data_IF_245082047241
#
_entry.id   IF_245082047241
#
_cell.length_a   1.000
_cell.length_b   1.000
_cell.length_c   1.000
_cell.angle_alpha   90.00
_cell.angle_beta   90.00
_cell.angle_gamma   90.00
#
_symmetry.space_group_name_H-M   'P 1'
#
loop_
_entity.id
_entity.type
_entity.pdbx_description
1 polymer ?
#
# COMPACT_ATOMS: atom_id res chain seq x y z
N UNK A 1 4.99 -31.04 -17.82
CA UNK A 1 3.72 -30.26 -17.30
C UNK A 1 4.37 -28.72 -17.98
N UNK A 2 4.13 -28.15 -18.90
CA UNK A 2 4.32 -26.48 -19.17
C UNK A 2 3.34 -25.79 -18.34
N UNK A 3 3.71 -24.83 -17.87
CA UNK A 3 3.30 -23.62 -17.07
C UNK A 3 2.70 -22.44 -18.08
N UNK A 4 1.02 -22.35 -18.19
CA UNK A 4 0.65 -21.69 -18.99
C UNK A 4 1.02 -20.20 -18.83
N UNK A 5 1.60 -19.63 -20.28
CA UNK A 5 1.89 -17.65 -19.30
C UNK A 5 0.64 -17.60 -20.21
N UNK A 6 0.05 -16.31 -18.79
CA UNK A 6 -0.75 -15.45 -18.24
C UNK A 6 -0.45 -13.76 -18.63
N UNK A 7 -0.95 -13.33 -19.15
CA UNK A 7 -0.72 -12.03 -19.10
C UNK A 7 -0.76 -11.20 -18.14
N UNK A 8 -1.41 -11.40 -17.08
CA UNK A 8 -2.62 -11.59 -15.96
C UNK A 8 -2.84 -12.40 -15.08
N UNK A 9 -2.71 -12.82 -14.03
CA UNK A 9 -3.09 -13.51 -13.23
C UNK A 9 -3.43 -12.72 -11.86
N UNK A 10 -4.58 -12.95 -10.94
CA UNK A 10 -5.19 -12.98 -9.58
C UNK A 10 -4.79 -14.12 -8.81
N UNK A 11 -3.37 -13.00 -7.81
CA UNK A 11 -3.19 -13.90 -6.85
C UNK A 11 -3.42 -13.08 -4.97
N UNK A 12 -3.98 -14.02 -4.21
CA UNK A 12 -4.85 -13.58 -2.83
C UNK A 12 -5.10 -12.52 -3.29
N UNK A 13 -5.94 -11.91 -4.37
CA UNK A 13 -6.71 -10.75 -4.44
C UNK A 13 -5.83 -9.14 -4.90
N UNK A 14 -4.78 -9.39 -5.40
CA UNK A 14 -3.90 -8.86 -6.05
C UNK A 14 -3.23 -9.33 -7.38
N UNK A 15 -4.02 -8.54 -8.79
CA UNK A 15 -3.71 -8.78 -9.58
C UNK A 15 -1.87 -8.46 -10.41
N UNK A 16 -0.79 -9.21 -10.52
CA UNK A 16 -0.34 -9.51 -10.86
C UNK A 16 -0.08 -9.75 -12.33
N UNK A 17 0.47 -8.59 -13.14
CA UNK A 17 1.15 -8.59 -14.42
C UNK A 17 1.95 -8.95 -15.33
N UNK A 18 1.70 -9.79 -16.60
CA UNK A 18 3.51 -9.94 -17.24
C UNK A 18 4.34 -9.22 -16.53
N UNK A 19 4.26 -7.66 -17.28
CA UNK A 19 4.56 -6.09 -17.15
C UNK A 19 5.14 -5.72 -15.93
N UNK A 20 5.07 -6.30 -14.65
CA UNK A 20 4.86 -5.64 -13.46
C UNK A 20 4.22 -4.19 -13.59
N UNK A 21 3.61 -3.94 -13.98
CA UNK A 21 2.57 -2.39 -14.02
C UNK A 21 1.42 -3.09 -13.05
N UNK A 22 0.99 -2.23 -12.35
CA UNK A 22 0.03 -2.27 -11.18
C UNK A 22 -1.33 -2.00 -12.08
N UNK A 23 -1.04 -1.30 -12.97
CA UNK A 23 -2.98 -0.36 -13.86
C UNK A 23 -4.01 -1.31 -13.83
N UNK A 24 -4.01 -2.94 -13.66
CA UNK A 24 -4.98 -3.89 -13.94
C UNK A 24 -5.04 -3.87 -12.00
N UNK A 25 -4.41 -3.99 -11.29
CA UNK A 25 -4.71 -4.15 -9.87
C UNK A 25 -5.39 -2.50 -9.29
N UNK A 26 -4.58 -1.29 -9.66
CA UNK A 26 -5.43 -0.43 -9.01
C UNK A 26 -6.39 -0.31 -9.79
N UNK A 27 -7.15 -0.60 -10.96
CA UNK A 27 -8.25 0.05 -11.34
C UNK A 27 -9.43 -1.37 -10.93
N UNK A 28 -8.96 -2.31 -10.69
CA UNK A 28 -10.02 -2.91 -9.93
C UNK A 28 -10.12 -2.73 -8.51
N UNK A 29 -8.76 -2.42 -7.43
CA UNK A 29 -9.00 -1.84 -6.24
C UNK A 29 -10.45 -0.47 -6.42
N UNK A 30 -9.94 0.78 -7.11
CA UNK A 30 -10.96 1.44 -7.40
C UNK A 30 -12.28 1.35 -7.96
N UNK A 31 -12.54 -0.01 -8.89
CA UNK A 31 -13.82 -0.15 -8.88
C UNK A 31 -14.53 -0.76 -7.89
N UNK A 32 -13.53 -1.69 -7.10
CA UNK A 32 -14.64 -2.13 -6.05
C UNK A 32 -14.65 -1.30 -4.23
N UNK A 33 -13.79 -0.30 -4.82
CA UNK A 33 -14.06 0.67 -3.49
C UNK A 33 -15.24 1.77 -3.71
N UNK A 34 -15.71 2.37 -5.28
CA UNK A 34 -16.50 2.81 -5.86
C UNK A 34 -17.74 2.08 -5.06
N UNK A 35 -18.12 0.91 -5.54
CA UNK A 35 -19.24 0.14 -4.83
C UNK A 35 -19.18 0.70 -3.36
N UNK A 36 -18.01 0.20 -2.86
CA UNK A 36 -18.31 0.32 -1.23
C UNK A 36 -18.37 2.12 -0.94
N UNK A 37 -17.94 3.11 -1.71
CA UNK A 37 -18.25 4.54 -1.42
C UNK A 37 -19.52 4.79 -1.37
N UNK A 38 -20.55 3.93 -2.12
CA UNK A 38 -22.19 3.94 -2.11
C UNK A 38 -22.55 3.61 -0.69
N UNK A 39 -22.46 2.41 -0.37
CA UNK A 39 -22.67 2.14 0.88
C UNK A 39 -22.56 3.47 1.85
N UNK A 40 -21.01 3.95 1.69
CA UNK A 40 -20.58 4.85 2.97
C UNK A 40 -21.86 6.37 2.47
N UNK A 41 -22.18 6.45 1.29
CA UNK A 41 -23.05 7.49 1.04
C UNK A 41 -24.69 7.26 1.67
N UNK A 42 -24.57 6.17 1.57
CA UNK A 42 -26.09 5.33 2.10
C UNK A 42 -26.15 5.91 3.43
N UNK A 43 -25.17 5.25 4.38
CA UNK A 43 -24.94 5.33 5.68
C UNK A 43 -24.91 6.73 5.84
N UNK A 44 -24.19 7.62 5.49
CA UNK A 44 -24.33 9.10 5.63
C UNK A 44 -25.70 9.85 5.73
N UNK A 45 -26.56 9.80 4.68
CA UNK A 45 -27.62 9.45 4.41
C UNK A 45 -29.01 9.10 5.61
N UNK A 46 -28.25 8.05 6.09
CA UNK A 46 -29.61 7.64 7.35
C UNK A 46 -28.69 8.64 9.04
N UNK A 47 -28.20 9.54 8.64
CA UNK A 47 -27.76 10.49 9.48
C UNK A 47 -26.85 9.61 11.14
N UNK A 48 -26.20 8.53 10.49
CA UNK A 48 -25.34 7.96 11.41
C UNK A 48 -23.56 9.16 11.21
N UNK A 49 -23.06 8.81 12.77
CA UNK A 49 -22.24 9.71 13.39
C UNK A 49 -21.12 9.43 12.20
N UNK A 50 -19.59 10.65 12.94
CA UNK A 50 -18.93 10.71 11.79
C UNK A 50 -18.30 9.29 12.27
N UNK A 51 -17.80 9.09 13.52
CA UNK A 51 -17.11 7.95 13.98
C UNK A 51 -17.18 6.51 13.46
N UNK A 52 -18.52 6.38 13.06
CA UNK A 52 -18.89 5.42 12.27
C UNK A 52 -18.67 5.20 11.07
N UNK A 53 -19.33 6.19 10.25
CA UNK A 53 -18.61 6.25 8.95
C UNK A 53 -16.90 6.35 8.61
N UNK A 54 -16.37 6.91 9.76
CA UNK A 54 -14.98 6.37 9.68
C UNK A 54 -14.23 4.90 10.22
N UNK A 55 -15.22 4.46 10.78
CA UNK A 55 -14.60 2.93 10.69
C UNK A 55 -15.21 1.98 9.90
N UNK A 56 -16.54 2.79 9.44
CA UNK A 56 -16.84 1.67 8.34
C UNK A 56 -15.85 1.77 6.94
N UNK A 57 -15.01 3.34 6.66
CA UNK A 57 -14.10 3.63 5.91
C UNK A 57 -12.82 3.08 6.13
N UNK A 58 -12.42 2.42 6.89
CA UNK A 58 -11.16 2.03 7.44
C UNK A 58 -11.26 0.55 7.11
N UNK A 59 -12.56 -0.22 7.55
CA UNK A 59 -12.96 -1.36 7.36
C UNK A 59 -13.33 -1.81 6.33
N UNK A 60 -13.86 -1.70 5.18
CA UNK A 60 -14.63 -1.69 4.49
C UNK A 60 -13.67 -0.96 2.98
N UNK A 61 -13.11 -0.10 2.73
CA UNK A 61 -12.48 0.90 1.77
C UNK A 61 -10.77 0.73 2.01
N UNK A 62 -10.83 1.34 2.73
CA UNK A 62 -9.00 1.37 3.19
C UNK A 62 -8.58 -0.09 3.36
N UNK A 63 -8.93 -0.84 3.79
CA UNK A 63 -8.49 -2.15 3.98
C UNK A 63 -8.58 -3.21 2.83
N UNK A 64 -9.53 -3.00 1.91
CA UNK A 64 -9.17 -3.53 0.14
C UNK A 64 -8.17 -2.45 -0.40
N UNK A 65 -8.13 -0.94 -0.58
CA UNK A 65 -7.32 -0.07 -1.20
C UNK A 65 -6.40 -0.34 -1.04
N UNK A 66 -5.55 -0.76 0.41
CA UNK A 66 -4.24 -0.93 1.24
C UNK A 66 -3.92 -2.73 1.22
N UNK A 67 -4.20 -3.44 0.79
CA UNK A 67 -4.11 -4.46 0.46
C UNK A 67 -2.56 -5.12 0.05
N UNK A 68 -1.65 -5.68 0.31
CA UNK A 68 -0.47 -5.49 0.04
C UNK A 68 -0.21 -4.45 -0.78
N UNK A 69 -0.26 -3.44 -0.22
CA UNK A 69 0.10 -1.90 -0.58
C UNK A 69 2.06 -1.68 -0.82
N UNK A 70 2.49 -2.47 0.47
CA UNK A 70 4.24 -2.68 0.59
C UNK A 70 4.63 -2.93 -0.67
N UNK A 71 4.08 -4.17 -1.32
CA UNK A 71 4.10 -4.53 -2.80
C UNK A 71 4.64 -3.80 -4.00
N UNK A 72 3.30 -3.30 -4.38
CA UNK A 72 2.61 -2.84 -5.73
C UNK A 72 2.45 -1.17 -5.56
N UNK A 73 2.49 -0.62 -4.99
CA UNK A 73 2.03 1.30 -5.13
C UNK A 73 3.56 1.65 -5.23
N UNK A 74 4.32 1.56 -4.40
CA UNK A 74 5.71 2.26 -5.13
C UNK A 74 6.12 2.39 -6.38
N UNK A 75 5.43 1.40 -7.31
CA UNK A 75 5.51 0.99 -8.76
C UNK A 75 4.24 1.60 -9.84
N UNK A 76 3.27 1.83 -8.86
CA UNK A 76 1.93 2.64 -9.29
C UNK A 76 2.64 4.23 -10.48
N UNK A 77 1.86 4.46 -11.58
CA UNK A 77 1.88 5.67 -12.33
C UNK A 77 1.47 6.60 -11.53
N UNK A 78 1.73 7.89 -11.93
CA UNK A 78 0.86 9.70 -11.25
C UNK A 78 -0.49 8.80 -11.45
N UNK A 79 -1.05 8.46 -12.92
CA UNK A 79 -2.44 8.32 -13.43
C UNK A 79 -2.97 6.85 -11.87
N UNK A 80 -2.45 6.31 -11.79
CA UNK A 80 -2.95 5.29 -10.93
C UNK A 80 -3.07 5.62 -9.46
N UNK A 81 -2.02 6.68 -8.74
CA UNK A 81 -1.86 7.02 -7.25
C UNK A 81 -3.34 8.45 -7.39
N UNK A 82 -3.23 9.11 -8.28
CA UNK A 82 -4.31 9.62 -8.49
C UNK A 82 -5.70 9.14 -8.37
N UNK A 83 -5.86 8.19 -8.96
CA UNK A 83 -6.87 7.38 -8.90
C UNK A 83 -7.15 7.13 -7.64
N UNK A 84 -6.38 6.67 -7.02
CA UNK A 84 -6.60 5.90 -5.27
C UNK A 84 -6.81 6.65 -4.89
N UNK A 85 -6.08 7.87 -4.62
CA UNK A 85 -6.41 9.11 -3.93
C UNK A 85 -7.87 9.85 -3.75
N UNK A 86 -8.22 9.76 -5.14
CA UNK A 86 -9.78 10.13 -5.13
C UNK A 86 -10.95 9.56 -4.66
N UNK A 87 -10.78 8.32 -4.76
CA UNK A 87 -11.52 7.52 -3.62
C UNK A 87 -11.24 8.05 -1.97
N UNK A 88 -10.39 8.19 -1.64
CA UNK A 88 -9.98 8.67 0.10
C UNK A 88 -10.46 10.59 -0.08
N UNK A 89 -10.27 10.71 -0.92
CA UNK A 89 -10.91 12.53 -1.11
C UNK A 89 -12.29 12.25 -1.38
N UNK A 90 -13.34 11.75 -1.93
CA UNK A 90 -14.67 11.58 -1.87
C UNK A 90 -14.82 10.52 -0.63
N UNK A 91 -14.37 9.69 -0.18
CA UNK A 91 -14.58 9.31 1.64
C UNK A 91 -14.04 10.64 2.31
N UNK A 92 -13.38 11.37 2.47
CA UNK A 92 -13.36 12.57 3.28
C UNK A 92 -14.22 13.32 3.24
N UNK A 93 -14.65 13.65 1.87
CA UNK A 93 -15.81 14.62 1.91
C UNK A 93 -17.25 13.72 2.65
N UNK A 94 -17.69 12.78 2.24
CA UNK A 94 -18.98 11.95 2.90
C UNK A 94 -18.94 12.26 4.51
N UNK A 95 -16.90 11.70 4.82
CA UNK A 95 -17.54 11.38 6.53
C UNK A 95 -17.41 12.56 7.06
N UNK A 96 -16.74 13.98 6.38
CA UNK A 96 -16.47 15.36 7.06
C UNK A 96 -15.50 15.33 7.73
N UNK A 97 -14.32 14.45 7.75
CA UNK A 97 -13.04 14.16 8.26
C UNK A 97 -11.77 13.86 7.82
N UNK A 98 -10.72 14.24 7.91
CA UNK A 98 -9.53 14.29 7.51
C UNK A 98 -9.18 12.75 7.59
N UNK A 99 -8.41 12.13 5.96
CA UNK A 99 -8.34 10.85 6.07
C UNK A 99 -6.65 10.90 5.72
N UNK A 100 -6.20 9.86 6.26
CA UNK A 100 -4.74 9.84 5.71
C UNK A 100 -4.51 9.65 4.21
N UNK A 101 -3.74 10.03 3.37
CA UNK A 101 -3.19 9.69 2.01
C UNK A 101 -2.98 8.46 2.20
N UNK A 102 -3.15 8.09 0.39
CA UNK A 102 -2.41 6.09 0.39
C UNK A 102 -1.25 6.25 0.54
N UNK A 103 -0.29 7.38 0.05
CA UNK A 103 0.99 7.33 0.22
C UNK A 103 1.69 7.33 1.98
N UNK A 104 1.20 7.98 2.09
CA UNK A 104 0.84 8.12 4.30
C UNK A 104 0.90 6.97 4.51
N UNK A 105 -0.40 6.07 4.56
CA UNK A 105 -0.69 4.63 4.76
C UNK A 105 0.76 3.71 4.35
N UNK A 106 1.02 3.74 2.89
CA UNK A 106 1.37 3.30 2.44
C UNK A 106 3.51 3.60 3.11
N UNK A 107 3.74 4.00 3.35
CA UNK A 107 4.97 4.57 4.06
C UNK A 107 4.91 3.93 5.28
N UNK A 108 4.06 3.75 6.18
CA UNK A 108 3.62 3.26 7.63
C UNK A 108 3.55 1.70 7.43
N UNK A 109 2.54 1.24 6.47
CA UNK A 109 2.71 -0.32 6.21
C UNK A 109 3.98 -0.52 6.13
N UNK A 110 5.02 0.23 5.53
CA UNK A 110 6.31 -0.06 5.15
C UNK A 110 7.32 -0.44 6.26
N UNK A 111 7.05 0.61 6.74
CA UNK A 111 7.96 0.88 8.54
C UNK A 111 7.30 -0.25 9.30
N UNK A 112 5.69 -0.46 9.37
CA UNK A 112 5.48 -1.67 10.41
C UNK A 112 6.29 -3.08 9.81
N UNK A 113 6.02 -2.99 8.41
CA UNK A 113 6.77 -4.42 8.00
C UNK A 113 8.05 -4.73 7.93
N UNK A 114 8.56 -3.46 8.33
CA UNK A 114 10.16 -3.88 8.11
C UNK A 114 10.46 -3.89 9.86
N UNK A 115 9.66 -3.39 10.25
CA UNK A 115 10.16 -3.30 11.84
C UNK A 115 9.77 -4.95 12.56
N UNK A 116 8.76 -4.90 11.73
CA UNK A 116 8.33 -6.27 11.97
C UNK A 116 9.07 -8.18 11.76
N UNK A 117 9.68 -7.44 10.49
CA UNK A 117 11.02 -8.45 10.12
C UNK A 117 12.20 -8.13 11.05
N UNK A 118 12.19 -7.06 11.58
CA UNK A 118 13.53 -6.76 12.53
C UNK A 118 13.74 -7.30 13.72
N UNK A 119 12.19 -7.64 13.98
CA UNK A 119 12.44 -8.11 15.65
C UNK A 119 12.30 -9.89 15.33
N UNK A 120 12.06 -10.10 14.14
CA UNK A 120 12.42 -11.92 14.09
C UNK A 120 13.54 -12.00 13.35
N UNK A 121 14.44 -12.38 14.16
CA UNK A 121 16.02 -13.10 13.76
C UNK A 121 15.36 -14.15 12.42
N UNK A 122 14.87 -14.91 13.03
CA UNK A 122 14.78 -16.33 11.75
C UNK A 122 13.83 -16.20 10.52
N UNK A 123 13.39 -14.46 10.36
CA UNK A 123 12.82 -14.34 9.72
C UNK A 123 13.88 -14.17 8.14
N UNK A 124 13.58 -14.35 6.96
CA UNK A 124 14.41 -14.85 5.72
C UNK A 124 14.95 -13.10 5.26
N UNK A 125 13.78 -12.92 5.27
CA UNK A 125 14.74 -11.35 4.82
C UNK A 125 15.27 -10.60 6.02
N UNK A 126 15.59 -11.08 7.09
CA UNK A 126 16.41 -10.38 8.56
C UNK A 126 18.01 -9.80 7.38
N UNK A 127 18.52 -10.67 6.67
CA UNK A 127 19.14 -10.36 6.55
C UNK A 127 19.74 -9.13 5.41
N UNK A 128 18.36 -8.85 4.76
CA UNK A 128 18.56 -7.40 3.82
C UNK A 128 18.76 -6.11 4.87
N UNK A 129 18.10 -6.60 5.71
CA UNK A 129 18.26 -5.11 7.01
C UNK A 129 19.84 -5.06 7.42
N UNK A 130 20.87 -4.95 6.87
CA UNK A 130 21.83 -4.65 7.92
C UNK A 130 22.14 -3.60 8.33
N UNK A 131 23.00 -3.32 9.21
CA UNK A 131 23.10 -1.72 10.13
C UNK A 131 24.82 -1.96 9.87
N UNK A 132 24.55 -0.09 9.12
CA UNK A 132 26.60 0.31 9.20
C UNK A 132 27.40 0.00 10.29
N UNK A 133 28.62 0.03 10.30
CA UNK A 133 29.47 -0.27 11.52
C UNK A 133 28.89 0.79 12.65
N UNK A 134 29.00 2.15 12.51
CA UNK A 134 28.42 3.23 13.37
C UNK A 134 26.84 2.51 13.87
N UNK A 135 26.08 1.47 13.42
CA UNK A 135 24.85 1.21 14.29
C UNK A 135 23.82 2.42 13.68
N UNK A 136 23.89 3.27 13.19
CA UNK A 136 22.91 4.36 13.54
C UNK A 136 21.79 4.17 11.96
N UNK A 137 22.53 3.91 10.61
CA UNK A 137 21.67 3.90 9.75
C UNK A 137 21.80 2.45 8.91
N UNK A 138 20.64 1.83 8.49
CA UNK A 138 20.70 0.42 7.42
C UNK A 138 21.81 0.94 6.55
N UNK A 139 22.29 -0.33 5.62
CA UNK A 139 22.75 -0.32 4.44
C UNK A 139 21.46 -0.42 3.09
N UNK A 140 22.05 0.90 2.88
CA UNK A 140 20.95 0.51 1.29
C UNK A 140 21.38 -0.14 0.63
N UNK A 141 20.16 -0.62 -0.05
CA UNK A 141 20.45 -1.85 -0.90
C UNK A 141 20.63 -1.58 -2.39
N UNK A 142 21.64 -1.62 -3.32
CA UNK A 142 22.11 -1.57 -4.53
C UNK A 142 21.09 -1.88 -5.54
N UNK A 143 20.39 -0.74 -6.63
CA UNK A 143 19.53 -0.72 -7.25
C UNK A 143 19.66 -0.40 -8.62
N UNK A 144 19.66 -1.04 -10.16
CA UNK A 144 19.88 -0.85 -10.89
C UNK A 144 18.77 -0.77 -11.70
N UNK A 145 17.64 -0.23 -11.75
CA UNK A 145 16.57 -0.16 -12.04
C UNK A 145 15.49 0.61 -10.91
N UNK A 146 14.64 1.39 -11.31
CA UNK A 146 13.42 2.28 -11.14
C UNK A 146 12.67 1.69 -10.17
N UNK A 147 12.22 0.19 -10.91
CA UNK A 147 11.18 -0.73 -10.38
C UNK A 147 11.87 -1.36 -9.42
N UNK A 148 12.85 -1.60 -8.74
CA UNK A 148 13.98 -2.62 -8.02
C UNK A 148 13.89 -1.27 -6.95
N UNK A 149 14.23 -0.31 -6.71
CA UNK A 149 14.67 0.95 -6.06
C UNK A 149 13.17 1.47 -5.60
N UNK A 150 11.44 1.08 -6.42
CA UNK A 150 10.70 1.44 -5.80
C UNK A 150 9.73 0.42 -4.95
N UNK A 151 10.56 -0.88 -4.76
CA UNK A 151 10.15 -2.46 -4.53
C UNK A 151 9.62 -2.02 -2.84
N UNK A 152 9.46 -2.89 -2.18
CA UNK A 152 9.66 -2.73 -0.49
C UNK A 152 10.84 -2.68 0.33
N UNK A 153 12.06 -3.60 -0.45
CA UNK A 153 12.94 -3.47 0.91
C UNK A 153 13.66 -2.25 0.51
N UNK A 154 14.29 -1.83 -0.67
CA UNK A 154 14.98 -0.44 -0.80
C UNK A 154 13.81 0.66 -0.38
N UNK A 155 12.75 1.19 -0.42
CA UNK A 155 12.41 1.69 -0.45
C UNK A 155 11.84 1.78 1.52
N UNK A 156 11.83 0.61 2.23
CA UNK A 156 12.13 0.52 3.56
C UNK A 156 13.40 0.82 4.31
N UNK A 157 14.28 0.38 3.49
CA UNK A 157 15.66 0.80 4.07
C UNK A 157 15.20 2.43 4.36
N UNK A 158 15.46 3.06 2.57
CA UNK A 158 15.29 4.34 3.23
C UNK A 158 14.50 5.03 4.16
N UNK A 159 13.43 4.71 4.17
CA UNK A 159 12.41 5.20 5.11
C UNK A 159 13.23 5.45 6.71
N UNK A 160 13.22 3.80 6.97
CA UNK A 160 14.11 3.43 8.11
C UNK A 160 15.47 4.38 8.44
N UNK A 161 15.98 4.46 7.30
CA UNK A 161 16.94 5.79 7.68
C UNK A 161 16.28 7.24 7.82
N UNK A 162 15.49 7.67 7.08
CA UNK A 162 15.05 9.08 7.74
C UNK A 162 14.38 9.07 9.13
N UNK A 163 13.63 8.23 9.68
CA UNK A 163 12.92 8.17 10.85
C UNK A 163 14.54 8.54 11.91
N UNK A 164 14.19 9.79 12.60
CA UNK A 164 15.68 9.78 13.63
C UNK A 164 15.57 8.51 14.78
N UNK A 165 16.52 8.11 15.46
CA UNK A 165 16.48 7.13 16.38
C UNK A 165 16.75 8.06 17.54
#
# INVERSE_FOLDING_TARGET
MAVERVSSFKFLGTHISETLTWTINTSSLVKKANQRLFFLRTLKKNHLSADILCNFYRCAIESILTNCITAWYGNCTVADRKSLQRVVKAAQHITRTPLPTIEVVQKKRCLNRARSILRDLSHPAYRLFQLLPSGRRYRCLQTKTSRFRNSFFPTAVSLLNSVPR
#
